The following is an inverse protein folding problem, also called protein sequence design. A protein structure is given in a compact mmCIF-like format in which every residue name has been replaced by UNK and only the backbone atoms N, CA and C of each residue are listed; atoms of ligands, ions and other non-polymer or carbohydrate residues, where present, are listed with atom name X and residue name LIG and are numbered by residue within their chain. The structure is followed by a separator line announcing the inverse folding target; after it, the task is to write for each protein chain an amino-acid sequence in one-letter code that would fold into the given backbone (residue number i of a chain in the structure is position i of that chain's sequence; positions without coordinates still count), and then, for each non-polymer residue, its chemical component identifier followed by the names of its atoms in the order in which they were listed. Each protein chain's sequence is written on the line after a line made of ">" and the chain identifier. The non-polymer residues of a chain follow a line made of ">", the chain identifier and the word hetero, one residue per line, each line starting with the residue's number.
data_IF_549291497375
#
_entry.id   IF_549291497375
#
_cell.length_a   1.000
_cell.length_b   1.000
_cell.length_c   1.000
_cell.angle_alpha   90.00
_cell.angle_beta   90.00
_cell.angle_gamma   90.00
#
_symmetry.space_group_name_H-M   'P 1'
#
loop_
_entity.id
_entity.type
_entity.pdbx_description
1 polymer ?
#
# COMPACT_ATOMS: atom_id res chain seq x y z
N UNK A 1 -10.10 -10.94 32.22
CA UNK A 1 -9.17 -10.10 32.52
C UNK A 1 -8.06 -10.44 30.71
N UNK A 2 -7.82 -9.69 30.31
CA UNK A 2 -7.09 -9.96 28.78
C UNK A 2 -6.13 -8.87 29.50
N UNK A 3 -4.44 -9.58 29.16
CA UNK A 3 -3.41 -8.97 29.20
C UNK A 3 -3.12 -8.61 28.11
N UNK A 4 -3.22 -6.76 27.96
CA UNK A 4 -2.69 -6.31 26.81
C UNK A 4 -1.12 -6.16 26.97
N UNK A 5 -0.57 -7.09 26.20
CA UNK A 5 0.94 -7.15 26.32
C UNK A 5 1.24 -6.16 25.92
N UNK A 6 2.44 -5.10 26.63
CA UNK A 6 3.02 -3.85 26.42
C UNK A 6 4.08 -4.25 25.38
N UNK A 7 2.97 -4.49 23.95
CA UNK A 7 4.42 -4.37 22.62
C UNK A 7 4.93 -2.62 22.28
N UNK A 8 4.65 -1.74 23.08
CA UNK A 8 5.08 -0.32 23.28
C UNK A 8 6.12 0.90 23.14
N UNK A 9 7.36 -0.56 23.99
CA UNK A 9 8.60 -0.40 24.35
C UNK A 9 9.81 -1.47 23.18
N UNK A 10 9.40 -1.35 22.12
CA UNK A 10 11.06 -1.70 20.69
C UNK A 10 11.44 -0.92 21.11
N UNK A 11 12.47 -0.16 21.13
CA UNK A 11 13.94 1.11 20.82
C UNK A 11 13.50 1.73 19.61
N UNK A 12 13.61 2.66 18.93
CA UNK A 12 13.41 3.37 17.81
C UNK A 12 14.82 2.68 17.14
N UNK A 13 14.63 2.34 15.44
CA UNK A 13 16.08 2.31 15.26
C UNK A 13 16.87 3.78 14.94
N UNK A 14 18.13 3.61 15.09
CA UNK A 14 18.99 5.14 15.18
C UNK A 14 18.72 5.49 13.95
N UNK A 15 18.32 5.55 12.84
CA UNK A 15 17.71 5.84 11.84
C UNK A 15 16.08 6.23 11.28
N UNK A 16 15.68 5.96 12.87
CA UNK A 16 14.02 6.33 12.13
C UNK A 16 13.53 7.50 12.49
N UNK A 17 12.44 8.31 11.80
CA UNK A 17 12.07 9.46 11.78
C UNK A 17 11.10 10.08 12.79
N UNK A 18 10.56 9.35 13.40
CA UNK A 18 10.15 9.72 14.66
C UNK A 18 10.11 8.63 16.18
N UNK A 19 10.03 9.63 17.11
CA UNK A 19 10.78 8.61 18.52
C UNK A 19 9.70 7.55 19.26
N UNK A 20 8.42 7.53 18.74
CA UNK A 20 7.24 6.45 18.70
C UNK A 20 7.38 5.68 17.32
N UNK A 21 7.98 4.56 17.38
CA UNK A 21 8.28 3.66 16.63
C UNK A 21 6.94 2.08 16.78
N UNK A 22 6.38 2.15 16.00
CA UNK A 22 4.78 1.46 16.14
C UNK A 22 5.31 0.12 15.88
N UNK A 23 5.00 -1.03 16.21
CA UNK A 23 4.39 -2.31 15.84
C UNK A 23 2.99 -2.73 15.34
N UNK A 24 2.16 -2.12 16.37
CA UNK A 24 0.86 -2.34 16.19
C UNK A 24 0.38 -0.69 15.95
N UNK A 25 -1.05 -1.13 15.78
CA UNK A 25 -2.31 0.06 15.37
C UNK A 25 -1.89 1.11 17.30
N UNK A 26 -1.82 2.68 16.24
CA UNK A 26 -1.98 3.45 17.47
C UNK A 26 -3.47 4.64 17.31
N UNK A 27 -3.83 4.90 17.89
CA UNK A 27 -4.80 5.68 18.12
C UNK A 27 -5.13 7.05 16.86
N UNK A 28 -3.97 7.77 16.57
CA UNK A 28 -4.00 8.00 15.34
C UNK A 28 -4.11 7.70 14.47
N UNK A 29 -4.05 6.60 14.13
CA UNK A 29 -4.66 5.85 12.54
C UNK A 29 -5.75 5.17 12.97
N UNK A 30 -6.58 5.22 14.09
CA UNK A 30 -7.50 4.15 14.11
C UNK A 30 -8.76 5.06 13.22
N UNK A 31 -9.05 4.06 12.49
CA UNK A 31 -10.59 3.80 11.22
C UNK A 31 -11.71 4.09 11.62
N UNK A 32 -12.22 4.55 12.85
CA UNK A 32 -12.98 4.89 13.59
C UNK A 32 -13.27 6.49 13.80
N UNK A 33 -12.10 7.02 13.82
CA UNK A 33 -11.62 8.69 13.71
C UNK A 33 -12.51 9.38 12.44
N UNK A 34 -13.68 10.29 12.77
CA UNK A 34 -14.33 10.79 11.75
C UNK A 34 -13.81 11.47 10.56
N UNK A 35 -12.21 11.49 10.52
CA UNK A 35 -11.44 12.69 10.05
C UNK A 35 -10.71 11.28 8.82
N UNK A 36 -10.72 10.46 9.28
CA UNK A 36 -10.34 9.05 8.21
C UNK A 36 -10.96 8.46 7.71
N UNK A 37 -12.89 8.46 7.56
CA UNK A 37 -13.91 8.59 7.11
C UNK A 37 -13.75 7.85 5.61
N UNK A 38 -13.95 7.12 5.19
CA UNK A 38 -13.55 6.51 3.92
C UNK A 38 -15.84 5.94 3.22
N UNK A 39 -16.53 6.57 4.12
CA UNK A 39 -17.74 6.04 3.81
C UNK A 39 -18.35 6.75 2.54
N UNK A 40 -19.09 6.33 1.99
CA UNK A 40 -19.87 6.17 0.34
C UNK A 40 -18.16 5.55 -0.49
N UNK A 41 -17.04 5.47 -0.14
CA UNK A 41 -16.25 4.92 -0.95
C UNK A 41 -15.92 3.79 -1.55
N UNK A 42 -15.73 3.72 -3.24
CA UNK A 42 -14.88 2.27 -3.72
C UNK A 42 -13.54 2.12 -3.35
N UNK A 43 -13.30 1.28 -2.73
CA UNK A 43 -11.98 1.18 -2.81
C UNK A 43 -11.46 -0.30 -3.68
N UNK A 44 -10.44 -0.47 -4.68
CA UNK A 44 -9.70 -1.00 -5.60
C UNK A 44 -8.49 -1.01 -4.90
N UNK A 45 -8.10 -3.18 -4.26
CA UNK A 45 -7.41 -3.35 -3.45
C UNK A 45 -6.26 -4.49 -4.24
N UNK A 46 -5.39 -4.44 -5.11
CA UNK A 46 -4.35 -5.40 -6.24
C UNK A 46 -3.93 -6.18 -4.99
N UNK A 47 -4.33 -7.99 -4.99
CA UNK A 47 -3.96 -8.61 -4.08
C UNK A 47 -4.34 -8.51 -2.83
N UNK A 48 -5.67 -8.19 -3.19
CA UNK A 48 -5.73 -7.78 -1.39
C UNK A 48 -6.74 -9.09 -0.83
N UNK A 49 -6.37 -10.50 -1.21
CA UNK A 49 -7.27 -11.97 -0.80
C UNK A 49 -6.44 -12.52 -0.10
N UNK A 50 -5.22 -12.07 0.51
CA UNK A 50 -4.24 -12.49 1.43
C UNK A 50 -3.58 -10.83 2.38
N UNK A 51 -2.83 -11.51 3.21
CA UNK A 51 -1.77 -10.71 4.14
C UNK A 51 -1.96 -9.30 4.03
N UNK A 52 -0.92 -8.52 3.99
CA UNK A 52 -0.78 -7.31 3.93
C UNK A 52 -2.07 -6.42 3.01
N UNK A 53 -3.03 -7.35 1.83
CA UNK A 53 -3.70 -6.62 1.23
C UNK A 53 -5.23 -7.07 1.70
N UNK A 54 -5.23 -7.84 2.70
CA UNK A 54 -6.20 -8.30 3.53
C UNK A 54 -6.90 -7.57 4.64
N UNK A 55 -5.20 -7.38 4.89
CA UNK A 55 -5.44 -6.31 6.59
C UNK A 55 -6.22 -4.48 6.11
N UNK A 56 -5.45 -4.62 4.71
CA UNK A 56 -5.95 -3.19 4.11
C UNK A 56 -7.64 -3.03 3.77
N UNK A 57 -8.14 -4.06 3.42
CA UNK A 57 -9.32 -4.30 3.30
C UNK A 57 -10.18 -3.91 4.27
N UNK A 58 -9.87 -4.47 5.02
CA UNK A 58 -10.36 -4.83 6.53
C UNK A 58 -10.39 -3.42 7.25
N UNK A 59 -9.08 -2.72 6.98
CA UNK A 59 -9.52 -1.23 7.82
C UNK A 59 -10.24 -0.60 7.23
N UNK A 60 -10.38 -0.48 5.29
CA UNK A 60 -11.07 -0.07 5.11
C UNK A 60 -12.70 -0.35 5.36
N UNK A 61 -13.29 -1.13 5.60
CA UNK A 61 -13.94 -1.51 5.79
C UNK A 61 -14.72 -0.81 7.17
N UNK A 62 -13.23 -1.27 8.18
CA UNK A 62 -13.57 -0.43 9.70
C UNK A 62 -14.13 1.35 9.82
N UNK A 63 -13.13 1.69 8.14
CA UNK A 63 -13.15 3.15 7.98
C UNK A 63 -14.45 3.29 7.20
N UNK A 64 -15.98 2.65 7.24
CA UNK A 64 -17.16 2.52 6.74
C UNK A 64 -16.74 2.94 5.46
N UNK A 65 -16.12 2.36 4.27
CA UNK A 65 -15.83 1.98 3.09
C UNK A 65 -17.61 1.18 2.47
N UNK A 66 -17.92 2.04 1.36
CA UNK A 66 -19.54 1.28 0.70
C UNK A 66 -18.91 -0.38 0.06
N UNK A 67 -18.04 0.21 -0.52
CA UNK A 67 -17.81 -1.11 -1.55
C UNK A 67 -15.93 -1.03 -1.22
N UNK A 68 -15.62 -2.57 -1.32
CA UNK A 68 -13.97 -3.14 -1.32
C UNK A 68 -14.05 -4.17 -2.56
N UNK A 69 -13.46 -3.46 -3.11
CA UNK A 69 -12.91 -4.71 -4.76
C UNK A 69 -11.72 -5.38 -4.10
N UNK A 70 -11.53 -6.35 -4.09
CA UNK A 70 -10.20 -7.37 -4.14
C UNK A 70 -9.64 -7.73 -5.69
N UNK A 71 -8.06 -7.98 -5.56
CA UNK A 71 -8.16 -8.66 -6.95
C UNK A 71 -6.95 -9.35 -6.86
N UNK A 72 -7.17 -10.66 -6.93
CA UNK A 72 -6.10 -11.86 -6.90
C UNK A 72 -6.16 -12.96 -7.92
N UNK A 73 -5.23 -13.61 -8.54
CA UNK A 73 -5.07 -14.64 -9.33
C UNK A 73 -6.43 -16.05 -9.42
N UNK A 74 -6.03 -16.15 -8.02
CA UNK A 74 -6.57 -17.49 -7.78
C UNK A 74 -8.18 -17.31 -7.27
N UNK A 75 -9.02 -17.70 -8.06
CA UNK A 75 -10.80 -17.82 -8.23
C UNK A 75 -11.40 -17.85 -6.31
N UNK A 76 -11.05 -19.39 -5.89
CA UNK A 76 -11.65 -19.71 -5.04
C UNK A 76 -10.85 -18.51 -3.83
N UNK A 77 -9.65 -18.39 -4.04
CA UNK A 77 -8.98 -17.64 -2.78
C UNK A 77 -9.67 -16.63 -2.44
N UNK A 78 -10.15 -15.65 -3.74
CA UNK A 78 -10.10 -14.41 -3.89
C UNK A 78 -11.81 -14.24 -3.40
N UNK A 79 -12.62 -14.82 -4.13
CA UNK A 79 -14.29 -15.30 -3.35
C UNK A 79 -14.24 -15.57 -2.01
N UNK A 80 -13.84 -16.67 -1.48
CA UNK A 80 -13.44 -16.91 -0.08
C UNK A 80 -12.98 -15.23 1.20
N UNK A 81 -12.11 -14.65 0.24
CA UNK A 81 -11.64 -13.35 1.14
C UNK A 81 -12.68 -12.39 0.76
N UNK A 82 -13.05 -12.20 -0.21
CA UNK A 82 -14.35 -11.48 -0.46
C UNK A 82 -15.52 -11.41 0.72
N UNK A 83 -15.93 -13.14 0.57
CA UNK A 83 -17.17 -13.36 1.59
C UNK A 83 -16.75 -12.95 3.05
N UNK A 84 -15.24 -13.62 3.38
CA UNK A 84 -15.15 -13.47 4.71
C UNK A 84 -15.20 -11.65 5.14
N UNK A 85 -14.34 -10.81 4.09
CA UNK A 85 -14.62 -9.54 4.65
C UNK A 85 -15.83 -8.59 4.71
N UNK A 86 -16.68 -9.37 3.67
CA UNK A 86 -18.08 -8.94 3.69
C UNK A 86 -18.94 -9.65 5.09
N UNK A 87 -18.69 -10.48 5.75
CA UNK A 87 -19.42 -10.72 6.85
C UNK A 87 -18.57 -10.42 8.40
N UNK A 88 -17.60 -9.95 8.05
CA UNK A 88 -16.86 -9.17 8.97
C UNK A 88 -17.20 -7.59 9.00
N UNK A 89 -17.76 -6.83 8.11
CA UNK A 89 -18.35 -5.92 7.86
C UNK A 89 -18.98 -5.21 9.15
N UNK A 90 -18.14 -4.24 10.07
CA UNK A 90 -19.18 -3.20 10.90
C UNK A 90 -20.03 -2.66 10.14
N UNK A 91 -19.99 -1.82 9.15
CA UNK A 91 -21.14 -1.58 8.89
C UNK A 91 -21.98 -2.07 7.64
N UNK A 92 -23.70 -2.24 7.63
CA UNK A 92 -24.24 -2.99 7.84
C UNK A 92 -24.17 -2.79 5.90
N UNK A 93 -23.58 -2.02 5.24
CA UNK A 93 -23.95 -1.65 3.94
C UNK A 93 -22.63 -1.96 3.35
N UNK A 94 -21.53 -2.54 4.07
CA UNK A 94 -20.07 -2.67 3.51
C UNK A 94 -20.06 -3.78 2.96
N UNK A 95 -19.09 -4.01 2.02
CA UNK A 95 -19.60 -5.33 1.15
C UNK A 95 -18.14 -5.30 0.06
N UNK A 96 -17.77 -6.49 0.29
CA UNK A 96 -16.39 -6.38 -0.35
C UNK A 96 -16.72 -7.76 -1.54
N UNK A 97 -16.27 -7.33 -2.82
CA UNK A 97 -16.40 -8.40 -4.40
C UNK A 97 -14.84 -8.53 -4.36
N UNK A 98 -14.76 -9.97 -4.79
CA UNK A 98 -13.55 -10.52 -5.45
C UNK A 98 -13.44 -11.04 -6.90
N UNK A 99 -12.49 -10.34 -7.46
CA UNK A 99 -12.43 -9.96 -8.84
C UNK A 99 -11.15 -10.64 -9.28
N UNK A 100 -11.49 -11.93 -10.09
CA UNK A 100 -9.80 -12.49 -10.74
C UNK A 100 -9.46 -11.66 -11.62
N UNK A 101 -8.14 -11.06 -11.07
CA UNK A 101 -7.37 -10.46 -12.40
C UNK A 101 -5.88 -10.84 -12.24
N UNK A 102 -4.85 -11.32 -13.05
CA UNK A 102 -3.64 -11.39 -12.81
C UNK A 102 -2.78 -10.29 -13.37
N UNK A 103 -2.31 -9.57 -12.51
CA UNK A 103 -1.61 -7.97 -12.60
C UNK A 103 -0.47 -8.02 -13.13
N UNK A 104 -0.26 -9.09 -13.61
CA UNK A 104 0.90 -9.41 -14.62
C UNK A 104 0.66 -9.47 -16.25
N UNK A 105 -0.88 -9.96 -16.17
CA UNK A 105 -1.46 -10.05 -17.81
C UNK A 105 -2.32 -8.57 -18.14
N UNK A 106 -1.25 -7.64 -19.15
CA UNK A 106 -2.40 -6.08 -18.71
C UNK A 106 -3.52 -6.54 -19.93
N UNK A 107 -3.87 -7.47 -20.80
CA UNK A 107 -5.13 -7.83 -21.18
C UNK A 107 -5.85 -7.93 -19.50
N UNK A 108 -5.90 -8.69 -18.63
CA UNK A 108 -6.59 -9.01 -17.56
C UNK A 108 -7.08 -7.43 -17.18
N UNK A 109 -5.81 -6.59 -16.36
CA UNK A 109 -6.02 -5.59 -16.22
C UNK A 109 -7.36 -4.47 -17.13
N UNK A 110 -7.10 -4.32 -18.37
CA UNK A 110 -8.30 -3.93 -19.46
C UNK A 110 -9.33 -4.19 -19.29
N UNK A 111 -9.78 -5.25 -18.96
CA UNK A 111 -11.15 -6.41 -18.82
C UNK A 111 -11.53 -6.13 -17.21
N UNK A 112 -10.83 -5.67 -16.65
CA UNK A 112 -10.82 -5.41 -15.27
C UNK A 112 -11.73 -3.67 -15.34
N UNK A 113 -10.96 -2.69 -15.70
CA UNK A 113 -11.30 -1.82 -15.67
C UNK A 113 -12.20 -1.49 -16.90
N UNK A 114 -12.84 -2.12 -18.09
CA UNK A 114 -13.92 -2.14 -19.66
C UNK A 114 -15.20 -2.75 -18.54
N UNK A 115 -14.80 -3.69 -17.47
CA UNK A 115 -15.73 -3.87 -16.16
C UNK A 115 -16.71 -2.86 -15.71
N UNK A 116 -15.78 -1.85 -14.88
CA UNK A 116 -16.32 -1.29 -13.55
C UNK A 116 -16.77 -0.03 -15.00
N UNK A 117 -16.57 0.50 -16.30
CA UNK A 117 -17.02 1.38 -17.14
C UNK A 117 -18.20 0.59 -17.36
N UNK A 118 -18.60 -0.74 -17.63
CA UNK A 118 -19.67 -1.04 -18.41
C UNK A 118 -20.54 -1.08 -16.89
N UNK A 119 -20.84 -1.96 -15.89
CA UNK A 119 -20.94 -1.35 -14.50
C UNK A 119 -21.44 0.18 -14.01
N UNK A 120 -20.93 0.73 -14.48
CA UNK A 120 -20.92 2.22 -13.54
C UNK A 120 -19.82 2.34 -12.15
N UNK A 121 -19.27 1.34 -12.19
CA UNK A 121 -18.34 1.17 -10.41
C UNK A 121 -17.32 2.60 -10.99
N UNK A 122 -17.51 3.60 -9.91
CA UNK A 122 -16.25 4.27 -9.84
C UNK A 122 -15.38 3.64 -8.69
N UNK A 123 -13.91 4.13 -9.12
CA UNK A 123 -13.19 3.68 -7.90
C UNK A 123 -12.48 4.70 -7.59
N UNK A 124 -12.80 5.36 -6.30
CA UNK A 124 -12.30 6.76 -5.58
C UNK A 124 -10.63 6.21 -4.55
N UNK A 125 -10.02 4.91 -4.42
CA UNK A 125 -9.28 4.57 -3.56
C UNK A 125 -8.59 3.42 -4.23
N UNK A 126 -7.63 4.02 -4.75
CA UNK A 126 -6.80 2.50 -5.27
C UNK A 126 -5.35 2.22 -4.36
N UNK A 127 -5.21 1.01 -4.02
CA UNK A 127 -4.29 0.15 -3.34
C UNK A 127 -3.58 -0.46 -4.34
N UNK A 128 -2.39 -0.25 -4.41
CA UNK A 128 -0.88 -1.04 -5.10
C UNK A 128 -0.83 -1.96 -4.47
N UNK A 129 -1.23 -3.12 -4.06
CA UNK A 129 0.18 -4.01 -3.09
C UNK A 129 0.37 -5.44 -3.84
N UNK A 130 -0.52 -5.61 -4.85
CA UNK A 130 0.39 -6.87 -5.63
C UNK A 130 1.39 -6.71 -5.95
N UNK A 131 2.64 -7.81 -5.51
CA UNK A 131 3.60 -7.87 -5.70
C UNK A 131 4.03 -9.44 -6.15
N UNK A 132 5.47 -9.36 -7.38
CA UNK A 132 5.87 -10.60 -7.31
C UNK A 132 7.32 -10.51 -6.54
N UNK A 133 7.33 -11.09 -5.61
CA UNK A 133 8.97 -11.56 -4.86
C UNK A 133 10.00 -12.10 -5.90
N UNK A 134 11.07 -11.58 -6.85
CA UNK A 134 11.87 -12.08 -6.91
C UNK A 134 12.68 -12.83 -6.26
N UNK A 135 13.25 -14.54 -6.87
CA UNK A 135 14.07 -14.78 -6.31
C UNK A 135 15.34 -14.88 -5.04
N UNK A 136 15.91 -15.23 -4.68
CA UNK A 136 17.26 -14.56 -3.82
C UNK A 136 17.89 -15.27 -4.67
N UNK A 137 18.99 -14.41 -5.61
CA UNK A 137 19.66 -14.56 -6.72
C UNK A 137 19.96 -13.24 -6.92
N UNK A 138 21.87 -13.09 -7.09
CA UNK A 138 22.49 -12.37 -7.62
C UNK A 138 21.90 -11.80 -9.25
N UNK A 139 21.94 -10.45 -9.33
CA UNK A 139 21.05 -9.45 -10.28
C UNK A 139 21.37 -10.52 -11.57
N UNK A 140 22.93 -10.58 -12.07
CA UNK A 140 23.32 -11.43 -13.02
C UNK A 140 22.64 -12.93 -13.14
N UNK A 141 22.62 -13.16 -11.75
CA UNK A 141 22.04 -14.65 -12.07
C UNK A 141 20.77 -15.11 -12.02
N UNK A 142 19.88 -13.97 -11.77
CA UNK A 142 18.63 -14.31 -12.25
C UNK A 142 18.11 -14.14 -13.57
N UNK A 143 18.52 -14.17 -14.37
CA UNK A 143 18.19 -14.09 -15.57
C UNK A 143 17.20 -13.60 -16.00
N UNK A 144 17.63 -12.79 -17.41
CA UNK A 144 16.62 -11.44 -18.05
C UNK A 144 15.12 -11.59 -17.95
N UNK A 145 14.75 -13.08 -18.39
CA UNK A 145 13.64 -13.73 -18.12
C UNK A 145 12.79 -12.98 -16.76
N UNK A 146 13.20 -13.65 -15.48
CA UNK A 146 12.97 -13.34 -14.53
C UNK A 146 12.43 -11.81 -13.73
N UNK A 147 13.79 -11.33 -14.19
CA UNK A 147 13.78 -9.55 -14.18
C UNK A 147 12.57 -8.87 -14.92
N UNK A 148 12.47 -9.20 -15.90
CA UNK A 148 11.46 -8.70 -16.91
C UNK A 148 10.13 -9.18 -16.44
N UNK A 149 9.62 -10.41 -15.99
CA UNK A 149 8.80 -10.90 -15.59
C UNK A 149 8.37 -9.99 -13.92
N UNK A 150 9.42 -9.57 -13.39
CA UNK A 150 8.95 -8.94 -12.09
C UNK A 150 8.92 -7.30 -12.05
N UNK A 151 9.32 -7.29 -13.70
CA UNK A 151 8.64 -5.81 -13.82
C UNK A 151 7.70 -5.49 -14.29
N UNK A 152 6.85 -6.56 -14.66
CA UNK A 152 5.15 -6.42 -15.86
C UNK A 152 4.91 -6.80 -14.00
N UNK A 153 5.19 -7.03 -13.39
CA UNK A 153 4.09 -7.13 -12.16
C UNK A 153 4.17 -5.71 -11.37
N UNK A 154 5.87 -5.60 -11.03
CA UNK A 154 6.06 -4.31 -9.78
C UNK A 154 5.75 -3.22 -10.56
N UNK A 155 5.81 -3.04 -11.59
CA UNK A 155 6.22 -1.49 -12.45
C UNK A 155 5.19 -1.34 -13.73
N UNK A 156 5.22 -2.38 -14.87
CA UNK A 156 4.14 -2.28 -15.94
C UNK A 156 2.62 -2.16 -15.21
N UNK A 157 2.44 -2.88 -14.97
CA UNK A 157 1.05 -3.42 -14.27
C UNK A 157 0.40 -2.37 -12.99
N UNK A 158 1.94 -1.77 -12.51
CA UNK A 158 0.98 -0.57 -11.51
C UNK A 158 0.90 1.23 -12.26
N UNK A 159 2.08 1.09 -13.20
CA UNK A 159 1.73 2.39 -14.30
C UNK A 159 0.31 2.02 -14.71
N UNK A 160 -0.10 1.09 -15.60
CA UNK A 160 -1.51 0.52 -16.45
C UNK A 160 -2.63 0.89 -15.25
N UNK A 161 -2.63 0.16 -13.69
CA UNK A 161 -3.74 0.73 -13.15
C UNK A 161 -3.89 2.00 -12.75
N UNK A 162 -2.87 2.66 -12.61
CA UNK A 162 -3.05 4.45 -12.48
C UNK A 162 -3.47 4.82 -13.95
N UNK A 163 -3.05 4.53 -14.35
CA UNK A 163 -3.43 5.31 -15.98
C UNK A 163 -4.72 4.90 -16.22
N UNK A 164 -5.32 4.21 -15.74
CA UNK A 164 -7.25 3.59 -15.67
C UNK A 164 -7.66 4.35 -14.50
N UNK A 165 -7.13 4.22 -13.30
CA UNK A 165 -7.06 4.77 -12.18
C UNK A 165 -7.99 6.42 -13.04
N UNK A 166 -6.65 7.16 -13.19
CA UNK A 166 -6.36 8.52 -13.31
C UNK A 166 -7.82 9.18 -14.77
N UNK A 167 -7.67 8.07 -15.93
CA UNK A 167 -8.73 8.20 -16.98
C UNK A 167 -9.65 8.17 -16.59
N UNK A 168 -10.65 7.32 -15.31
CA UNK A 168 -11.76 6.84 -15.34
C UNK A 168 -12.67 8.40 -14.95
N UNK A 169 -13.13 8.54 -15.91
CA UNK A 169 -14.65 9.58 -15.82
C UNK A 169 -15.26 9.27 -14.32
N UNK A 170 -15.11 10.35 -13.71
CA UNK A 170 -16.21 9.94 -12.45
C UNK A 170 -16.75 11.34 -12.23
N UNK A 171 -18.09 11.51 -12.45
CA UNK A 171 -18.94 12.75 -12.13
C UNK A 171 -19.01 13.35 -10.31
N UNK A 172 -18.29 14.01 -10.29
CA UNK A 172 -18.64 14.86 -8.86
C UNK A 172 -18.04 14.13 -8.26
N UNK A 173 -16.53 13.40 -8.23
CA UNK A 173 -16.02 12.43 -7.37
C UNK A 173 -14.46 13.14 -7.67
N UNK A 174 -13.94 13.93 -6.79
CA UNK A 174 -12.68 13.92 -6.04
C UNK A 174 -12.51 14.54 -4.82
N UNK A 175 -11.10 14.31 -4.35
CA UNK A 175 -10.44 13.54 -5.33
C UNK A 175 -9.92 12.11 -4.97
N UNK A 176 -9.23 11.84 -6.25
CA UNK A 176 -8.70 10.39 -5.92
C UNK A 176 -7.61 10.44 -5.02
N UNK A 177 -7.59 8.73 -4.54
CA UNK A 177 -6.48 8.98 -3.56
C UNK A 177 -5.65 7.20 -4.35
N UNK A 178 -4.56 7.33 -4.03
CA UNK A 178 -3.36 6.35 -4.26
C UNK A 178 -2.83 6.16 -3.52
N UNK A 179 -2.76 4.93 -3.13
CA UNK A 179 -1.79 4.43 -1.99
C UNK A 179 -1.08 3.29 -2.63
N UNK A 180 0.24 3.02 -2.82
CA UNK A 180 1.20 2.04 -2.88
C UNK A 180 2.10 1.57 -1.73
N UNK A 181 1.48 0.17 -1.74
CA UNK A 181 2.56 -0.38 -0.80
C UNK A 181 4.08 -0.66 -1.21
N UNK A 182 4.79 -0.04 -1.02
CA UNK A 182 6.18 -0.43 -1.35
C UNK A 182 7.29 -1.21 -0.45
N UNK A 183 8.24 -0.63 -0.37
CA UNK A 183 9.19 -1.25 0.72
C UNK A 183 10.37 -0.64 1.00
N UNK A 184 10.95 -0.20 2.71
CA UNK A 184 12.18 0.01 2.85
C UNK A 184 13.44 -0.41 1.65
N UNK A 185 13.30 -1.37 1.36
CA UNK A 185 14.52 -1.79 0.05
C UNK A 185 14.99 -0.60 -1.24
N UNK A 186 13.59 0.26 -1.21
CA UNK A 186 13.89 1.33 -2.14
C UNK A 186 15.36 2.43 -1.87
N UNK A 187 15.70 2.73 -0.39
CA UNK A 187 16.54 3.26 0.09
C UNK A 187 17.79 2.33 1.01
N UNK A 188 17.14 1.54 1.03
CA UNK A 188 18.44 0.86 2.06
C UNK A 188 18.56 -0.57 0.80
N UNK A 189 19.30 -0.68 0.23
CA UNK A 189 19.57 -0.88 -0.91
C UNK A 189 20.75 -2.82 0.16
N UNK A 190 21.07 -2.77 1.03
CA UNK A 190 21.41 -3.52 1.75
C UNK A 190 20.40 -4.54 2.28
N UNK A 191 19.18 -4.25 2.87
CA UNK A 191 17.74 -5.36 3.16
C UNK A 191 17.92 -6.05 1.96
N UNK A 192 18.05 -5.74 0.86
CA UNK A 192 17.64 -6.40 -0.44
C UNK A 192 18.54 -6.80 -1.32
N UNK A 193 19.96 -6.84 -0.80
CA UNK A 193 21.29 -7.57 -1.46
C UNK A 193 20.94 -9.04 -1.88
N UNK A 194 19.91 -10.01 -1.10
CA UNK A 194 19.91 -11.12 -1.43
C UNK A 194 18.89 -11.24 -2.68
N UNK A 195 18.16 -10.15 -2.75
CA UNK A 195 16.60 -10.18 -3.72
C UNK A 195 16.97 -8.69 -4.66
N UNK A 196 18.06 -8.35 -5.08
CA UNK A 196 17.91 -7.35 -5.85
C UNK A 196 17.12 -6.77 -7.13
N UNK A 197 16.72 -8.06 -8.09
CA UNK A 197 15.20 -7.63 -8.76
C UNK A 197 14.14 -7.36 -8.29
N UNK A 198 13.90 -7.65 -6.95
CA UNK A 198 12.86 -7.24 -6.10
C UNK A 198 12.73 -5.92 -6.06
N UNK A 199 14.21 -5.64 -5.12
CA UNK A 199 14.48 -3.74 -4.82
C UNK A 199 14.90 -3.36 -6.10
N UNK A 200 15.14 -3.53 -7.32
CA UNK A 200 15.36 -2.67 -8.30
C UNK A 200 13.78 -2.20 -8.85
N UNK A 201 12.94 -3.43 -8.86
CA UNK A 201 11.78 -3.09 -9.54
C UNK A 201 10.55 -2.02 -8.44
N UNK A 202 10.58 -2.61 -6.97
CA UNK A 202 10.24 -1.38 -6.09
C UNK A 202 10.64 0.16 -6.21
N UNK A 203 12.00 0.00 -6.66
CA UNK A 203 12.32 1.38 -6.85
C UNK A 203 12.37 1.75 -7.93
N UNK A 204 11.98 1.62 -9.14
CA UNK A 204 11.35 1.54 -10.59
C UNK A 204 10.28 2.25 -10.24
N UNK A 205 9.42 1.52 -9.46
CA UNK A 205 7.86 1.49 -9.07
C UNK A 205 7.48 2.72 -8.48
N UNK A 206 8.26 3.24 -7.47
CA UNK A 206 8.29 4.61 -6.49
C UNK A 206 8.52 5.43 -7.24
N UNK A 207 9.84 5.59 -7.91
CA UNK A 207 10.25 6.54 -8.67
C UNK A 207 9.19 7.33 -9.93
N UNK A 208 8.42 6.06 -10.51
CA UNK A 208 7.30 6.45 -11.57
C UNK A 208 6.51 7.07 -11.08
N UNK A 209 5.61 6.65 -10.05
CA UNK A 209 4.71 7.23 -8.77
C UNK A 209 5.20 8.94 -8.34
N UNK A 210 6.05 8.99 -8.35
CA UNK A 210 6.88 10.72 -7.52
C UNK A 210 6.83 11.21 -8.63
N UNK A 211 7.33 11.09 -9.75
CA UNK A 211 7.55 11.35 -11.14
C UNK A 211 5.24 11.95 -11.75
N UNK A 212 5.00 10.50 -11.62
CA UNK A 212 3.49 10.91 -11.53
C UNK A 212 2.56 12.04 -10.73
N UNK A 213 3.32 12.47 -9.77
CA UNK A 213 3.09 13.31 -8.68
C UNK A 213 3.74 14.83 -8.98
N UNK A 214 4.21 15.06 -9.64
CA UNK A 214 4.81 16.13 -9.91
C UNK A 214 3.46 16.67 -11.16
N UNK A 215 3.28 15.84 -12.22
CA UNK A 215 2.13 16.15 -13.47
C UNK A 215 0.74 16.40 -12.66
N UNK A 216 0.98 15.89 -11.14
CA UNK A 216 -0.60 15.52 -11.06
C UNK A 216 -1.05 16.79 -9.51
N UNK A 217 -1.68 17.00 -8.93
CA UNK A 217 -2.22 17.56 -7.48
C UNK A 217 -2.81 16.71 -6.27
N UNK A 218 -2.72 16.66 -5.41
CA UNK A 218 -3.43 16.33 -4.52
C UNK A 218 -5.35 16.38 -4.46
N UNK A 219 -5.27 17.76 -4.84
CA UNK A 219 -6.74 17.78 -5.05
C UNK A 219 -7.17 16.91 -6.57
N UNK A 220 -6.41 16.44 -7.80
CA UNK A 220 -7.12 15.78 -8.04
C UNK A 220 -6.51 14.14 -8.23
N UNK A 221 -5.37 13.91 -7.61
CA UNK A 221 -4.87 12.27 -7.06
C UNK A 221 -4.35 12.42 -6.27
N UNK A 222 -4.49 12.26 -4.82
CA UNK A 222 -3.26 12.21 -3.69
C UNK A 222 -2.90 10.66 -3.95
N UNK A 223 -1.26 10.88 -3.80
CA UNK A 223 -0.05 9.78 -4.41
C UNK A 223 0.43 9.79 -2.79
N UNK A 224 0.38 8.63 -2.23
CA UNK A 224 1.34 8.32 -0.87
C UNK A 224 2.10 6.65 -1.49
N UNK A 225 3.45 6.81 -0.96
CA UNK A 225 3.85 5.50 -0.43
C UNK A 225 4.34 5.29 0.04
N UNK A 226 4.02 3.90 0.76
CA UNK A 226 4.15 3.03 2.04
C UNK A 226 5.31 1.95 2.13
N UNK A 227 5.80 2.55 3.43
CA UNK A 227 6.56 0.81 4.12
C UNK A 227 5.90 0.09 4.67
N UNK A 228 5.13 -1.33 4.52
CA UNK A 228 4.08 -1.51 5.78
C UNK A 228 4.77 -2.47 6.52
N UNK A 229 6.37 -2.20 6.68
CA UNK A 229 7.39 -2.73 7.94
C UNK A 229 7.39 -4.52 7.79
N UNK A 230 7.76 -5.21 8.58
CA UNK A 230 7.87 -6.34 8.40
C UNK A 230 6.94 -6.92 9.16
N UNK A 231 5.58 -7.94 7.93
CA UNK A 231 4.47 -8.56 8.26
C UNK A 231 4.54 -10.09 7.97
N UNK A 232 4.57 -11.01 8.97
CA UNK A 232 4.76 -12.19 8.81
C UNK A 232 3.83 -13.00 7.85
N UNK A 233 3.22 -12.49 6.69
CA UNK A 233 2.44 -13.25 5.68
C UNK A 233 2.80 -14.94 5.49
N UNK A 234 1.75 -15.85 4.71
CA UNK A 234 2.28 -16.47 4.20
C UNK A 234 3.29 -16.73 2.84
N UNK A 235 3.36 -15.15 2.12
CA UNK A 235 4.24 -14.93 1.40
C UNK A 235 5.76 -15.11 2.19
N UNK A 236 6.07 -14.13 2.99
CA UNK A 236 6.77 -14.23 3.92
C UNK A 236 7.52 -15.63 4.56
N UNK A 237 6.43 -16.43 5.03
CA UNK A 237 6.79 -17.78 5.29
C UNK A 237 7.18 -18.84 4.20
N UNK A 238 6.61 -18.61 3.04
CA UNK A 238 6.73 -18.87 1.78
C UNK A 238 8.10 -18.72 0.98
N UNK A 239 8.19 -17.18 1.43
CA UNK A 239 10.29 -17.02 1.26
C UNK A 239 10.84 -17.66 2.62
N UNK A 240 11.08 -18.66 3.39
CA UNK A 240 11.81 -18.90 4.28
C UNK A 240 11.67 -18.37 5.39
N UNK A 241 11.06 -17.64 5.87
CA UNK A 241 10.75 -16.82 7.14
C UNK A 241 9.97 -17.23 8.34
N UNK A 242 10.29 -16.72 9.34
CA UNK A 242 9.70 -17.87 10.42
C UNK A 242 9.25 -16.14 11.60
N UNK A 243 8.77 -16.97 13.07
CA UNK A 243 8.39 -15.68 13.91
C UNK A 243 9.20 -15.32 14.41
N UNK A 244 10.61 -16.16 14.10
CA UNK A 244 11.96 -15.74 15.11
C UNK A 244 12.74 -14.87 14.00
N UNK A 245 12.57 -14.72 12.68
CA UNK A 245 13.41 -14.00 11.88
C UNK A 245 13.27 -12.31 11.35
N UNK A 246 12.10 -11.72 12.26
CA UNK A 246 12.40 -10.33 12.86
C UNK A 246 11.36 -9.93 13.73
N UNK A 247 11.31 -8.86 14.59
CA UNK A 247 10.82 -8.26 15.03
C UNK A 247 9.21 -7.99 14.14
N UNK A 248 8.20 -8.84 14.20
CA UNK A 248 7.28 -8.55 13.41
C UNK A 248 6.32 -7.47 13.45
N UNK A 249 5.55 -6.83 12.75
CA UNK A 249 4.80 -5.66 13.04
C UNK A 249 3.17 -6.44 12.88
N UNK A 250 2.36 -5.96 13.80
CA UNK A 250 1.11 -6.83 13.55
C UNK A 250 0.62 -6.25 11.70
N UNK A 251 -0.17 -7.10 11.35
CA UNK A 251 -1.01 -6.68 9.90
C UNK A 251 -1.80 -5.65 10.00
N UNK A 252 -2.16 -5.26 11.12
CA UNK A 252 -3.40 -4.34 11.31
C UNK A 252 -2.97 -2.83 10.91
N UNK A 253 -1.40 -2.93 11.78
CA UNK A 253 -0.30 -1.73 11.42
C UNK A 253 -0.66 -0.93 9.87
N UNK A 254 -0.08 -1.88 9.01
CA UNK A 254 -0.10 -1.06 7.91
C UNK A 254 -1.91 -0.94 6.98
N UNK A 255 -2.28 -1.76 7.58
CA UNK A 255 -3.64 -1.55 7.16
C UNK A 255 -4.61 -0.01 7.52
N UNK A 256 -4.35 -0.27 8.80
CA UNK A 256 -4.76 1.24 9.44
C UNK A 256 -4.10 2.07 8.99
N UNK A 257 -2.66 2.35 8.33
CA UNK A 257 -1.99 3.18 7.91
C UNK A 257 -2.28 4.00 6.56
N UNK A 258 -2.68 2.46 5.87
CA UNK A 258 -3.27 2.54 4.29
C UNK A 258 -4.56 3.51 4.52
N UNK A 259 -5.57 3.63 5.21
CA UNK A 259 -6.41 4.40 5.37
C UNK A 259 -5.90 5.70 5.49
N UNK A 260 -4.95 6.32 6.74
CA UNK A 260 -5.04 7.28 7.41
C UNK A 260 -3.98 7.87 5.53
N UNK A 261 -3.20 7.26 4.72
CA UNK A 261 -2.55 7.81 3.90
C UNK A 261 -3.55 7.59 2.98
N UNK A 262 -4.99 7.64 2.88
CA UNK A 262 -5.95 7.74 1.97
C UNK A 262 -6.89 8.84 2.31
N UNK A 263 -6.58 9.12 3.27
CA UNK A 263 -7.35 10.98 4.06
C UNK A 263 -6.54 12.01 3.87
N UNK A 264 -7.63 13.05 3.86
CA UNK A 264 -6.89 14.31 3.75
C UNK A 264 -5.85 14.76 4.71
N UNK A 265 -5.53 14.34 5.92
CA UNK A 265 -4.69 14.36 7.09
C UNK A 265 -3.12 14.06 6.01
N UNK A 266 -3.15 13.19 5.03
CA UNK A 266 -1.76 13.19 4.33
C UNK A 266 -1.71 13.56 3.25
N UNK A 267 -2.44 14.69 2.73
CA UNK A 267 -2.09 15.52 1.25
C UNK A 267 -1.18 15.93 1.42
N UNK A 268 -0.02 16.30 2.29
CA UNK A 268 0.97 16.95 2.37
C UNK A 268 1.90 16.06 2.04
N UNK A 269 1.68 15.00 1.83
CA UNK A 269 2.72 14.10 1.59
C UNK A 269 2.60 13.38 0.14
N UNK A 270 1.72 13.66 -0.93
CA UNK A 270 1.55 13.90 -1.66
C UNK A 270 2.93 13.53 -2.85
N UNK A 271 3.25 12.15 -3.40
CA UNK A 271 4.47 12.01 -4.10
C UNK A 271 5.47 11.55 -2.88
N UNK A 272 5.38 11.23 -1.98
CA UNK A 272 6.60 10.60 -1.23
C UNK A 272 6.43 9.66 -0.46
N UNK A 273 7.09 9.09 0.03
CA UNK A 273 7.68 7.56 0.57
C UNK A 273 7.18 7.96 2.27
N UNK A 274 7.10 7.07 2.82
CA UNK A 274 6.99 7.00 4.58
C UNK A 274 6.47 5.72 5.33
N UNK A 275 6.84 5.52 6.47
CA UNK A 275 6.91 3.85 7.01
C UNK A 275 5.97 3.76 7.64
N UNK A 276 4.86 2.79 8.04
CA UNK A 276 3.64 3.10 8.69
C UNK A 276 3.89 2.74 10.13
N UNK A 277 5.49 2.74 10.49
CA UNK A 277 5.77 2.58 12.21
C UNK A 277 6.18 3.79 12.32
N UNK A 278 6.36 4.71 12.02
CA UNK A 278 6.38 6.22 12.10
C UNK A 278 5.14 6.69 12.65
N UNK A 279 5.63 7.49 13.92
CA UNK A 279 4.48 8.37 14.47
C UNK A 279 3.54 9.55 13.66
N UNK A 280 2.26 9.27 13.20
CA UNK A 280 1.65 10.33 11.94
C UNK A 280 1.50 11.38 12.62
N UNK A 281 1.46 11.88 14.34
CA UNK A 281 1.57 13.41 14.59
C UNK A 281 2.86 13.81 14.80
N UNK A 282 3.69 12.98 14.75
CA UNK A 282 4.96 14.20 14.74
C UNK A 282 5.55 13.72 13.21
N UNK A 283 4.77 13.37 12.19
CA UNK A 283 5.04 13.57 10.90
C UNK A 283 4.46 15.09 10.64
N UNK A 284 3.23 15.23 10.75
CA UNK A 284 2.10 15.99 10.58
C UNK A 284 2.42 17.67 11.68
N UNK A 285 3.36 17.59 12.17
CA UNK A 285 4.07 18.50 12.97
C UNK A 285 5.58 19.26 13.22
N UNK A 286 6.13 19.90 13.42
CA UNK A 286 6.97 20.25 13.72
C UNK A 286 8.33 20.30 12.58
N UNK A 287 9.63 19.92 13.03
CA UNK A 287 10.63 19.91 11.84
C UNK A 287 10.23 18.80 11.06
N UNK A 288 9.83 17.63 11.33
CA UNK A 288 9.67 16.87 9.94
C UNK A 288 8.60 17.14 8.83
N UNK A 289 7.35 18.33 9.71
CA UNK A 289 6.52 18.80 8.34
C UNK A 289 7.20 20.15 7.75
N UNK A 290 7.54 20.66 8.24
CA UNK A 290 8.41 22.24 7.99
C UNK A 290 9.64 21.71 6.83
N UNK A 291 10.46 20.69 7.10
CA UNK A 291 11.12 19.96 6.10
C UNK A 291 10.57 19.24 4.97
N UNK A 292 9.43 18.90 5.20
CA UNK A 292 8.45 18.32 4.01
C UNK A 292 7.79 19.20 3.37
N UNK A 293 7.92 20.40 3.86
CA UNK A 293 7.18 21.49 3.16
C UNK A 293 8.56 22.13 2.19
N UNK A 294 9.26 22.86 2.50
CA UNK A 294 10.63 23.50 2.41
C UNK A 294 11.70 22.34 1.74
N UNK A 295 11.52 21.32 1.60
CA UNK A 295 12.25 20.59 0.64
C UNK A 295 11.96 19.49 0.00
N UNK A 296 11.71 19.88 -1.16
CA UNK A 296 11.24 19.31 -2.37
C UNK A 296 11.50 17.48 -2.80
N UNK A 297 12.69 17.13 -2.38
CA UNK A 297 13.56 15.86 -2.17
C UNK A 297 13.21 15.27 -1.07
N UNK A 298 12.59 15.61 0.05
CA UNK A 298 12.82 14.70 1.30
C UNK A 298 11.54 13.82 0.82
N UNK A 299 12.09 12.71 1.79
CA UNK A 299 11.09 11.35 1.82
C UNK A 299 10.97 11.06 0.02
N UNK A 300 11.96 11.19 -0.37
CA UNK A 300 11.62 10.44 -2.15
C UNK A 300 12.95 9.59 -2.57
N UNK A 301 12.73 9.17 -3.24
CA UNK A 301 13.97 8.41 -3.87
C UNK A 301 14.86 9.14 -4.54
N UNK A 302 16.15 9.23 -4.35
CA UNK A 302 17.29 10.07 -5.05
C UNK A 302 18.69 9.48 -5.05
N UNK A 303 19.15 10.36 -5.05
CA UNK A 303 20.71 9.94 -4.77
C UNK A 303 21.08 10.59 -3.19
N UNK A 304 21.92 9.84 -2.54
CA UNK A 304 22.14 9.92 -1.15
C UNK A 304 23.12 11.21 -0.99
N UNK A 305 23.33 11.77 -0.43
CA UNK A 305 24.25 12.77 -0.27
C UNK A 305 24.23 14.32 -1.36
N UNK A 306 23.21 14.41 -1.97
CA UNK A 306 23.07 15.50 -2.60
C UNK A 306 21.32 16.48 -2.24
#
# INVERSE_FOLDING_TARGET
>A
MSTASNQSNVPAPAWTLTTPFHKAPYPAISPSRLELSQAGKTVLITGGNAGIGYAIATAFLEASAAKIIITGRREGATRDAAASLTAAAANPGGKAVGVVCDVGDALAIDALWKGFEKEGTGVDVLVLNAVKVADAKPLLESGLGDVWSAFDVNVRAQLQMVERFYKQKQEGRVPKNLVNVSTFAIHNHLVAADRPAYGLTKSAAALALQLIAQDTSPETMQIVSMNPGAVLTEAAKGAGYDEESFAWNSPDLPGRFAVWCASPEAAFLHGRFIWCEWDVDEIKSGEIRKRIEEDPFYLKVGVRGL
#
